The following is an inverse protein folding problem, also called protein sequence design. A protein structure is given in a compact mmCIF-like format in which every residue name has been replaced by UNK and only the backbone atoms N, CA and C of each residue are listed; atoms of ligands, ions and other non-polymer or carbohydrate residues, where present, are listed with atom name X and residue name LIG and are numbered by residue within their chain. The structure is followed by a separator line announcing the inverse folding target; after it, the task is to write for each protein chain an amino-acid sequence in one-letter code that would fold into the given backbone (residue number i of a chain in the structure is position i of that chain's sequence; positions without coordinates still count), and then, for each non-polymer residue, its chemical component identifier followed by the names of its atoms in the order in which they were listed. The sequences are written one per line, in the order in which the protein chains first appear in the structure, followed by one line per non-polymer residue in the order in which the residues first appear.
data_IF_301628235064
#
_entry.id   IF_301628235064
#
_cell.length_a   1.000
_cell.length_b   1.000
_cell.length_c   1.000
_cell.angle_alpha   90.00
_cell.angle_beta   90.00
_cell.angle_gamma   90.00
#
_symmetry.space_group_name_H-M   'P 1'
#
loop_
_entity.id
_entity.type
_entity.pdbx_description
1 polymer ?
#
# COMPACT_ATOMS: atom_id res chain seq x y z
N UNK A 1 8.37 16.70 -7.07
CA UNK A 1 7.54 17.50 -7.90
C UNK A 1 7.37 19.09 -8.19
N UNK A 2 7.32 19.58 -9.23
CA UNK A 2 7.14 21.14 -8.95
C UNK A 2 5.79 21.70 -9.30
N UNK A 3 5.09 22.94 -9.54
CA UNK A 3 3.72 23.17 -9.27
C UNK A 3 3.26 22.78 -11.06
N UNK A 4 4.43 22.91 -11.65
CA UNK A 4 3.36 22.40 -13.03
C UNK A 4 3.04 20.76 -13.34
N UNK A 5 3.75 20.37 -12.66
CA UNK A 5 3.67 18.54 -12.71
C UNK A 5 2.49 18.75 -11.64
N UNK A 6 2.47 19.09 -10.35
CA UNK A 6 1.17 19.25 -10.19
C UNK A 6 0.45 19.59 -10.21
N UNK A 7 -0.55 20.18 -11.20
CA UNK A 7 -1.30 20.88 -12.00
C UNK A 7 -1.42 20.28 -13.15
N UNK A 8 -0.82 19.29 -13.71
CA UNK A 8 -0.92 18.03 -14.75
C UNK A 8 -1.39 17.05 -13.85
N UNK A 9 -1.18 16.52 -12.82
CA UNK A 9 -1.67 15.46 -12.12
C UNK A 9 -3.08 15.64 -11.86
N UNK A 10 -3.22 16.95 -11.28
CA UNK A 10 -4.95 17.37 -10.92
C UNK A 10 -6.04 17.53 -12.18
N UNK A 11 -5.27 17.91 -13.19
CA UNK A 11 -5.95 17.57 -14.71
C UNK A 11 -6.29 16.56 -14.78
N UNK A 12 -5.53 16.00 -15.28
CA UNK A 12 -5.48 14.09 -15.62
C UNK A 12 -6.15 13.64 -14.39
N UNK A 13 -6.10 13.97 -13.51
CA UNK A 13 -6.94 13.40 -12.28
C UNK A 13 -8.67 13.87 -12.83
N UNK A 14 -8.99 14.85 -12.95
CA UNK A 14 -10.57 15.29 -13.06
C UNK A 14 -10.79 14.88 -14.58
N UNK A 15 -9.82 14.78 -15.56
CA UNK A 15 -10.33 14.22 -17.03
C UNK A 15 -10.57 13.11 -16.63
N UNK A 16 -10.01 11.52 -16.40
CA UNK A 16 -9.64 10.20 -15.66
C UNK A 16 -11.37 10.13 -15.09
N UNK A 17 -11.32 10.57 -14.07
CA UNK A 17 -12.49 10.61 -13.43
C UNK A 17 -13.75 11.04 -14.09
N UNK A 18 -14.17 11.83 -15.03
CA UNK A 18 -14.92 12.27 -15.57
C UNK A 18 -15.41 10.95 -16.57
N UNK A 19 -14.10 10.40 -17.18
CA UNK A 19 -14.37 9.03 -17.83
C UNK A 19 -15.35 7.64 -17.39
N UNK A 20 -14.98 7.63 -16.20
CA UNK A 20 -14.83 6.34 -15.45
C UNK A 20 -16.47 6.50 -15.09
N UNK A 21 -17.51 7.90 -14.93
CA UNK A 21 -18.87 8.31 -14.46
C UNK A 21 -18.34 7.47 -13.30
N UNK A 22 -17.20 7.65 -12.22
CA UNK A 22 -17.28 6.71 -10.98
C UNK A 22 -17.77 8.40 -9.76
N UNK A 23 -19.02 7.47 -9.52
CA UNK A 23 -19.38 8.27 -8.51
C UNK A 23 -19.36 8.90 -6.92
N UNK A 24 -18.06 8.86 -6.83
CA UNK A 24 -17.51 9.23 -5.66
C UNK A 24 -18.01 10.50 -4.45
N UNK A 25 -18.21 10.47 -3.18
CA UNK A 25 -18.68 11.44 -2.26
C UNK A 25 -18.07 12.56 -2.62
N UNK A 26 -17.70 13.79 -2.65
CA UNK A 26 -17.26 14.66 -1.81
C UNK A 26 -15.94 14.47 -0.96
N UNK A 27 -15.85 13.89 0.06
CA UNK A 27 -14.78 13.80 0.91
C UNK A 27 -13.52 12.70 0.32
N UNK A 28 -14.49 11.77 0.25
CA UNK A 28 -14.00 10.08 -0.74
C UNK A 28 -12.48 10.58 -2.15
N UNK A 29 -13.54 11.66 -3.04
CA UNK A 29 -12.72 12.13 -4.41
C UNK A 29 -11.38 12.96 -3.80
N UNK A 30 -11.73 13.85 -2.66
CA UNK A 30 -10.63 14.63 -1.52
C UNK A 30 -9.46 14.11 -1.57
N UNK A 31 -10.04 12.89 -1.08
CA UNK A 31 -8.89 11.93 -0.52
C UNK A 31 -7.91 11.48 -1.29
N UNK A 32 -8.96 10.68 -2.51
CA UNK A 32 -8.30 10.12 -3.43
C UNK A 32 -7.34 10.98 -4.31
N UNK A 33 -7.70 12.26 -4.60
CA UNK A 33 -6.86 13.49 -4.67
C UNK A 33 -5.49 13.72 -4.31
N UNK A 34 -5.48 13.57 -2.81
CA UNK A 34 -4.15 13.44 -1.95
C UNK A 34 -3.55 12.32 -2.05
N UNK A 35 -4.45 11.12 -1.99
CA UNK A 35 -3.89 9.86 -2.15
C UNK A 35 -2.82 9.56 -3.34
N UNK A 36 -3.47 10.11 -4.32
CA UNK A 36 -2.63 10.35 -5.57
C UNK A 36 -1.40 11.67 -5.81
N UNK A 37 -2.23 12.58 -5.23
CA UNK A 37 -0.71 13.21 -5.30
C UNK A 37 0.53 12.77 -4.65
N UNK A 38 0.09 12.47 -3.05
CA UNK A 38 1.40 11.32 -2.22
C UNK A 38 2.18 10.20 -2.96
N UNK A 39 1.31 9.45 -3.64
CA UNK A 39 2.34 8.98 -4.79
C UNK A 39 3.19 9.01 -5.63
N UNK A 40 2.69 9.88 -6.61
CA UNK A 40 3.08 10.29 -7.66
C UNK A 40 4.50 11.78 -7.14
N UNK A 41 3.97 12.03 -5.97
CA UNK A 41 5.81 12.55 -5.19
C UNK A 41 6.61 11.63 -4.55
N UNK A 42 6.48 10.79 -4.61
CA UNK A 42 7.32 9.89 -3.71
C UNK A 42 7.13 9.92 -2.26
N UNK A 43 6.11 10.66 -2.01
CA UNK A 43 6.16 11.03 -0.32
C UNK A 43 5.35 9.55 0.19
N UNK A 44 4.90 8.65 -0.48
CA UNK A 44 4.21 7.72 -0.19
C UNK A 44 4.41 6.71 -0.63
N UNK A 45 5.12 5.56 -0.69
CA UNK A 45 5.09 4.15 -1.62
C UNK A 45 4.10 3.18 -2.06
N UNK A 46 2.77 3.50 -0.73
CA UNK A 46 1.81 2.43 -0.79
C UNK A 46 0.88 3.44 0.01
N UNK A 47 -0.82 3.16 -0.67
CA UNK A 47 -2.14 3.80 0.69
C UNK A 47 -2.87 2.43 0.30
N UNK A 48 -3.18 2.23 1.68
CA UNK A 48 -4.60 1.49 2.10
C UNK A 48 -5.88 2.27 1.49
N UNK A 49 -6.53 1.85 0.49
CA UNK A 49 -7.70 2.31 0.46
C UNK A 49 -9.04 2.23 0.87
N UNK A 50 -10.12 3.08 1.52
CA UNK A 50 -10.82 2.77 1.70
C UNK A 50 -12.22 4.22 1.69
N UNK A 51 -12.43 4.33 -0.12
CA UNK A 51 -13.20 5.55 -0.27
C UNK A 51 -14.92 5.12 -0.20
N UNK A 52 -15.32 3.96 0.39
CA UNK A 52 -16.26 3.28 0.40
C UNK A 52 -16.14 2.51 -0.93
N UNK A 53 -16.95 1.04 -1.10
CA UNK A 53 -17.13 0.63 -2.02
C UNK A 53 -17.19 -1.18 -1.82
N UNK A 54 -17.42 -1.76 -2.37
CA UNK A 54 -17.09 -3.48 -2.64
C UNK A 54 -16.05 -3.46 -3.03
N UNK A 55 -15.69 -5.03 -2.26
CA UNK A 55 -15.19 -5.36 -3.06
C UNK A 55 -15.65 -6.69 -3.84
N UNK A 56 -14.78 -7.16 -5.35
CA UNK A 56 -13.90 -6.32 -6.18
C UNK A 56 -14.34 -5.23 -6.94
N UNK A 57 -15.40 -4.55 -6.94
CA UNK A 57 -15.74 -3.37 -7.61
C UNK A 57 -14.84 -2.67 -7.46
N UNK A 58 -14.57 -1.99 -6.30
CA UNK A 58 -13.38 -1.24 -5.66
C UNK A 58 -11.98 -0.91 -6.61
N UNK A 59 -11.30 -2.00 -6.84
CA UNK A 59 -10.20 -2.33 -7.41
C UNK A 59 -10.47 -2.06 -8.79
N UNK A 60 -11.59 -2.91 -9.36
CA UNK A 60 -11.56 -2.56 -10.90
C UNK A 60 -12.27 -1.29 -11.57
N UNK A 61 -12.62 -0.21 -10.19
CA UNK A 61 -12.61 1.31 -10.24
C UNK A 61 -11.46 2.02 -10.83
N UNK A 62 -10.74 1.65 -9.46
CA UNK A 62 -9.50 2.09 -8.96
C UNK A 62 -8.30 1.69 -10.15
N UNK A 63 -8.09 0.70 -11.26
CA UNK A 63 -7.79 -0.11 -12.31
C UNK A 63 -8.24 0.92 -13.51
N UNK A 64 -9.36 0.80 -13.51
CA UNK A 64 -10.22 1.55 -14.66
C UNK A 64 -9.51 3.17 -14.42
N UNK A 65 -9.61 3.70 -13.62
CA UNK A 65 -9.41 5.49 -13.16
C UNK A 65 -7.31 5.28 -13.46
N UNK A 66 -7.12 4.19 -13.36
CA UNK A 66 -5.34 4.39 -13.56
C UNK A 66 -5.16 4.29 -14.67
N UNK A 67 -5.59 3.48 -15.64
CA UNK A 67 -5.37 3.25 -16.74
C UNK A 67 -5.79 4.45 -17.87
N UNK A 68 -7.12 5.44 -17.61
CA UNK A 68 -6.97 6.31 -18.31
C UNK A 68 -5.65 7.78 -17.70
N UNK A 69 -5.55 7.74 -16.75
CA UNK A 69 -4.62 8.46 -16.23
C UNK A 69 -3.16 8.43 -17.36
N UNK A 70 -2.60 6.80 -17.09
CA UNK A 70 -1.89 6.72 -17.78
C UNK A 70 -1.70 6.91 -19.40
N UNK A 71 -3.02 6.73 -19.75
CA UNK A 71 -2.53 7.25 -21.33
C UNK A 71 -2.79 8.31 -21.55
N UNK A 72 -3.09 9.32 -20.71
CA UNK A 72 -3.13 10.59 -20.75
C UNK A 72 -1.68 11.43 -20.44
N UNK A 73 -0.70 11.02 -19.51
CA UNK A 73 0.63 11.43 -18.67
C UNK A 73 1.46 9.93 -18.56
N UNK A 74 2.49 10.07 -18.11
CA UNK A 74 3.38 9.12 -18.33
C UNK A 74 4.15 9.48 -15.99
N UNK A 75 3.26 10.26 -15.78
CA UNK A 75 3.53 10.45 -14.78
C UNK A 75 2.97 9.03 -13.54
N UNK A 76 1.63 9.19 -14.24
CA UNK A 76 1.01 7.59 -13.43
C UNK A 76 1.18 6.37 -14.09
N UNK A 77 2.68 6.14 -14.71
CA UNK A 77 3.06 5.10 -15.19
C UNK A 77 3.49 4.08 -14.06
N UNK A 78 4.21 4.43 -13.21
CA UNK A 78 4.78 3.20 -12.06
C UNK A 78 3.46 3.35 -11.06
N UNK A 79 2.32 4.09 -10.87
CA UNK A 79 1.20 3.69 -10.10
C UNK A 79 0.20 2.25 -10.43
N UNK A 80 0.14 1.66 -9.42
CA UNK A 80 -0.35 0.31 -9.71
C UNK A 80 -1.83 0.07 -8.39
N UNK A 81 -2.84 -0.96 -9.06
CA UNK A 81 -3.64 -1.17 -7.58
C UNK A 81 -3.13 -2.41 -7.33
N UNK A 82 -2.82 -2.82 -5.98
CA UNK A 82 -2.64 -3.65 -5.51
C UNK A 82 -3.79 -4.45 -4.42
N UNK A 83 -4.21 -5.71 -4.10
CA UNK A 83 -4.82 -6.31 -3.45
C UNK A 83 -4.15 -7.38 -2.89
N UNK A 84 -4.83 -7.08 -1.67
CA UNK A 84 -4.31 -8.62 -0.08
C UNK A 84 -5.52 -9.31 0.55
N UNK A 85 -5.47 -9.78 0.41
CA UNK A 85 -7.06 -10.23 0.82
C UNK A 85 -8.10 -9.75 0.36
N UNK A 86 -8.94 -8.82 1.55
CA UNK A 86 -10.45 -8.35 1.42
C UNK A 86 -9.75 -6.80 1.26
N UNK A 87 -8.45 -6.11 0.92
CA UNK A 87 -7.76 -5.23 1.60
C UNK A 87 -7.37 -4.71 -0.11
N UNK A 88 -7.59 -2.99 -0.48
CA UNK A 88 -6.82 -2.49 -1.91
C UNK A 88 -6.23 -1.50 -1.39
N UNK A 89 -4.95 -1.56 -2.08
CA UNK A 89 -3.76 -0.60 -2.01
C UNK A 89 -3.38 0.34 -3.50
N UNK A 90 -3.26 1.25 -3.07
CA UNK A 90 -2.73 2.32 -4.23
C UNK A 90 -1.21 2.08 -4.14
N UNK A 91 0.06 1.68 -5.19
CA UNK A 91 1.27 1.40 -5.19
C UNK A 91 1.74 2.56 -6.48
N UNK A 92 2.97 2.89 -5.52
CA UNK A 92 4.03 3.36 -6.68
C UNK A 92 5.09 2.68 -6.46
N UNK A 93 5.21 1.91 -7.65
CA UNK A 93 5.73 0.66 -7.68
C UNK A 93 7.55 0.77 -7.42
N UNK A 94 7.62 1.55 -8.17
CA UNK A 94 9.72 2.19 -7.43
C UNK A 94 9.72 2.44 -6.08
N UNK A 95 8.80 3.45 -5.90
CA UNK A 95 8.58 3.82 -4.58
C UNK A 95 8.98 2.58 -2.95
N UNK A 96 8.20 1.34 -3.46
CA UNK A 96 7.76 0.20 -2.76
C UNK A 96 8.72 -0.37 -2.82
N UNK A 97 9.43 -0.53 -3.81
CA UNK A 97 10.68 -1.76 -4.14
C UNK A 97 11.77 -1.00 -3.34
N UNK A 98 11.59 -0.04 -3.62
CA UNK A 98 13.05 1.18 -2.70
C UNK A 98 12.42 1.00 -1.36
N UNK A 99 11.37 0.80 -0.84
CA UNK A 99 11.06 0.62 0.97
C UNK A 99 11.36 -1.06 1.04
N UNK A 100 10.92 -1.45 0.67
CA UNK A 100 11.04 -3.31 0.92
C UNK A 100 12.59 -3.32 0.81
N UNK A 101 13.40 -3.11 -0.02
CA UNK A 101 14.91 -3.07 -0.02
C UNK A 101 15.25 -2.28 0.81
N UNK A 102 14.95 -1.03 1.31
CA UNK A 102 15.47 -0.36 2.98
C UNK A 102 15.04 -1.32 4.07
N UNK A 103 14.15 -1.57 4.10
CA UNK A 103 13.35 -2.34 5.16
C UNK A 103 13.99 -3.48 5.80
N UNK A 104 14.65 -4.33 4.58
CA UNK A 104 15.35 -5.45 4.29
C UNK A 104 16.97 -5.87 5.07
N UNK A 105 17.23 -4.55 4.52
CA UNK A 105 18.57 -4.03 4.67
C UNK A 105 18.89 -3.03 6.33
N UNK A 106 17.61 -3.08 6.52
CA UNK A 106 17.97 -2.61 8.47
C UNK A 106 18.07 -1.09 8.27
N UNK A 107 18.08 -0.55 7.00
CA UNK A 107 18.13 1.02 6.86
C UNK A 107 17.58 1.94 7.58
N UNK A 108 16.12 0.90 7.77
CA UNK A 108 14.61 2.03 8.31
C UNK A 108 14.56 1.47 9.96
N UNK A 109 15.21 2.12 10.96
CA UNK A 109 14.61 1.78 12.59
C UNK A 109 12.86 1.89 11.95
N UNK A 110 12.61 0.03 12.22
CA UNK A 110 11.63 -0.24 12.37
C UNK A 110 11.62 -1.05 14.07
N UNK A 111 10.18 0.26 14.54
CA UNK A 111 10.17 -0.52 15.95
C UNK A 111 8.91 -1.38 15.95
N UNK A 112 9.24 -2.35 16.66
CA UNK A 112 8.60 -3.67 16.78
C UNK A 112 7.85 -3.29 18.45
N UNK A 113 6.39 -3.78 18.46
CA UNK A 113 6.08 -3.60 19.59
C UNK A 113 4.64 -4.77 19.82
N UNK A 114 5.21 -6.10 20.67
CA UNK A 114 4.67 -7.38 20.94
C UNK A 114 3.64 -7.17 21.86
N UNK A 115 2.05 -7.46 21.34
CA UNK A 115 0.64 -6.96 21.75
C UNK A 115 0.66 -8.68 22.46
N UNK A 116 0.82 -9.45 22.28
CA UNK A 116 0.47 -10.56 23.04
C UNK A 116 0.92 -10.86 24.37
N UNK A 117 1.41 -10.20 24.98
CA UNK A 117 2.26 -9.95 25.68
C UNK A 117 1.34 -8.67 27.16
N UNK A 118 0.82 -8.56 28.03
CA UNK A 118 0.47 -8.02 29.24
C UNK A 118 1.04 -7.42 30.27
N UNK A 119 1.53 -6.26 29.96
CA UNK A 119 1.62 -5.35 29.51
C UNK A 119 2.33 -5.26 27.89
N UNK A 120 2.22 -5.01 26.99
CA UNK A 120 2.65 -5.00 25.54
C UNK A 120 4.33 -4.50 25.77
N UNK A 121 4.93 -5.51 24.66
CA UNK A 121 6.20 -5.27 25.02
C UNK A 121 7.75 -4.95 23.64
N UNK A 122 8.16 -3.86 23.93
CA UNK A 122 9.01 -3.31 22.93
C UNK A 122 9.88 -4.24 22.23
N UNK A 123 10.00 -4.57 21.33
CA UNK A 123 10.70 -5.73 20.54
C UNK A 123 11.81 -5.03 19.76
N UNK A 124 13.06 -5.68 19.73
CA UNK A 124 14.24 -4.91 18.42
C UNK A 124 14.51 -6.18 17.46
N UNK A 125 14.79 -6.30 16.25
CA UNK A 125 14.76 -7.01 15.41
C UNK A 125 15.61 -8.10 15.61
N UNK A 126 16.97 -7.71 16.77
CA UNK A 126 17.76 -9.02 17.03
C UNK A 126 17.10 -9.71 18.15
N UNK A 127 15.98 -9.81 18.50
CA UNK A 127 14.93 -10.52 19.05
C UNK A 127 14.16 -11.63 18.66
N UNK A 128 14.98 -13.08 18.24
CA UNK A 128 14.15 -13.47 17.42
C UNK A 128 13.10 -13.57 17.75
N UNK A 129 11.94 -13.63 17.61
CA UNK A 129 10.26 -13.78 17.75
C UNK A 129 10.08 -14.89 16.24
N UNK A 130 9.12 -15.79 16.20
CA UNK A 130 8.81 -16.49 15.37
C UNK A 130 7.37 -15.00 14.92
N UNK A 131 7.28 -14.10 15.33
CA UNK A 131 5.93 -12.90 14.66
C UNK A 131 6.79 -11.92 14.00
N UNK A 132 8.28 -11.92 14.22
CA UNK A 132 9.48 -10.76 13.30
C UNK A 132 9.83 -12.02 12.14
N UNK A 133 10.10 -13.29 12.63
CA UNK A 133 10.78 -14.33 11.23
C UNK A 133 9.42 -14.15 10.26
N UNK A 134 8.31 -14.26 10.72
CA UNK A 134 7.03 -14.32 9.65
C UNK A 134 7.41 -12.93 9.00
N UNK A 135 7.26 -12.15 9.23
CA UNK A 135 7.10 -10.76 8.52
C UNK A 135 8.29 -10.77 7.86
N UNK A 136 9.49 -11.03 8.56
CA UNK A 136 10.57 -10.84 7.73
C UNK A 136 10.64 -11.63 6.07
N UNK A 137 9.37 -13.21 6.58
CA UNK A 137 9.40 -13.73 5.28
C UNK A 137 8.47 -13.10 4.12
N UNK A 138 7.84 -12.67 4.93
CA UNK A 138 6.69 -11.98 3.77
C UNK A 138 7.39 -10.55 3.18
N UNK A 139 8.19 -9.82 4.26
CA UNK A 139 8.71 -9.05 3.53
C UNK A 139 9.68 -9.33 2.06
N UNK A 140 10.68 -10.64 2.36
CA UNK A 140 11.09 -11.58 1.22
C UNK A 140 10.17 -12.05 0.01
N UNK A 141 9.10 -11.83 0.43
CA UNK A 141 8.41 -12.75 -0.60
C UNK A 141 7.61 -11.05 -1.42
N UNK A 142 7.46 -10.14 -1.03
CA UNK A 142 7.13 -9.35 -1.26
C UNK A 142 8.74 -8.18 -2.26
N UNK A 143 10.03 -8.13 -1.72
CA UNK A 143 10.60 -8.23 -3.07
C UNK A 143 10.56 -9.11 -3.91
N UNK A 144 10.68 -10.26 -3.94
CA UNK A 144 10.20 -11.22 -4.73
C UNK A 144 9.18 -10.86 -5.89
N UNK A 145 8.47 -10.31 -5.63
CA UNK A 145 7.33 -9.57 -6.37
C UNK A 145 7.57 -8.39 -7.22
N UNK A 146 8.14 -7.65 -6.41
CA UNK A 146 8.41 -6.22 -7.17
C UNK A 146 10.27 -6.00 -7.26
N UNK A 147 10.16 -5.83 -8.52
CA UNK A 147 11.81 -5.75 -8.99
C UNK A 147 12.38 -4.15 -9.04
N UNK A 148 12.92 -3.72 -8.57
CA UNK A 148 13.86 -2.20 -8.84
C UNK A 148 13.45 -1.35 -9.88
N UNK A 149 13.32 -1.89 -11.52
CA UNK A 149 13.11 -1.13 -12.84
C UNK A 149 11.52 -0.89 -12.76
N UNK A 150 10.61 -0.96 -11.89
CA UNK A 150 9.23 -0.80 -11.63
C UNK A 150 8.83 -1.87 -12.16
N UNK A 151 8.93 -3.22 -12.26
CA UNK A 151 8.13 -4.24 -13.08
C UNK A 151 7.92 -4.90 -11.97
N UNK A 152 6.36 -5.67 -11.76
CA UNK A 152 5.84 -6.09 -10.99
C UNK A 152 5.99 -8.02 -11.73
N UNK A 153 6.26 -8.93 -10.80
CA UNK A 153 6.52 -10.23 -11.62
C UNK A 153 4.59 -10.41 -12.11
N UNK A 154 5.08 -11.03 -13.91
CA UNK A 154 3.59 -11.73 -13.93
C UNK A 154 3.14 -12.62 -13.19
N UNK A 155 3.43 -13.77 -12.58
CA UNK A 155 3.02 -14.38 -11.69
C UNK A 155 1.64 -13.82 -10.84
N UNK A 156 1.99 -12.36 -10.75
CA UNK A 156 1.36 -11.63 -9.30
C UNK A 156 0.04 -10.78 -10.17
N UNK A 157 0.08 -11.03 -11.49
CA UNK A 157 -0.82 -10.34 -11.87
C UNK A 157 -2.39 -11.11 -12.69
N UNK A 158 -3.42 -10.38 -12.23
CA UNK A 158 -4.76 -10.71 -12.90
C UNK A 158 -4.93 -10.39 -14.08
N UNK A 159 -4.82 -11.57 -14.70
CA UNK A 159 -5.26 -11.11 -16.16
C UNK A 159 -6.91 -11.85 -16.66
N UNK A 160 -7.67 -10.58 -16.34
CA UNK A 160 -9.10 -10.76 -17.05
C UNK A 160 -8.71 -10.86 -18.49
N UNK A 161 -9.62 -11.66 -18.75
CA UNK A 161 -9.86 -12.41 -20.23
C UNK A 161 -11.00 -11.13 -20.89
N UNK A 162 -10.84 -10.13 -21.36
CA UNK A 162 -11.68 -9.67 -21.95
C UNK A 162 -11.64 -9.61 -23.75
N UNK A 163 -12.43 -10.48 -23.96
CA UNK A 163 -12.97 -10.28 -25.29
C UNK A 163 -12.97 -9.49 -26.13
N UNK A 164 -12.02 -8.24 -26.28
CA UNK A 164 -12.08 -6.92 -27.38
C UNK A 164 -10.76 -6.16 -26.97
N UNK A 165 -9.98 -6.21 -27.69
CA UNK A 165 -8.75 -5.53 -28.04
C UNK A 165 -8.10 -4.55 -27.19
N UNK A 166 -8.72 -4.20 -25.79
CA UNK A 166 -8.23 -3.28 -25.26
C UNK A 166 -7.26 -3.94 -23.86
N UNK A 167 -6.03 -3.58 -23.57
CA UNK A 167 -5.40 -4.55 -22.30
C UNK A 167 -6.36 -3.61 -21.28
N UNK A 168 -6.68 -4.49 -20.26
CA UNK A 168 -7.50 -4.30 -19.15
C UNK A 168 -6.04 -3.96 -18.42
N UNK A 169 -6.97 -2.99 -17.00
CA UNK A 169 -5.87 -2.84 -16.21
C UNK A 169 -5.59 -3.75 -15.44
N UNK A 170 -3.89 -3.86 -15.24
CA UNK A 170 -3.23 -5.22 -14.10
C UNK A 170 -3.60 -4.51 -12.84
N UNK A 171 -4.29 -5.53 -12.45
CA UNK A 171 -4.57 -5.57 -10.68
C UNK A 171 -3.32 -6.55 -10.31
N UNK A 172 -2.76 -6.13 -9.11
CA UNK A 172 -1.45 -6.98 -8.75
C UNK A 172 -2.20 -7.88 -7.64
N UNK A 173 -2.12 -9.03 -7.19
CA UNK A 173 -2.93 -9.68 -6.20
C UNK A 173 -1.85 -10.21 -5.46
N UNK A 174 -1.50 -10.30 -4.28
CA UNK A 174 -0.99 -11.07 -3.72
C UNK A 174 -1.36 -11.57 -2.11
N UNK A 175 -2.66 -11.97 -2.62
CA UNK A 175 -3.41 -12.79 -1.43
C UNK A 175 -2.83 -14.05 -1.13
N UNK A 176 -2.09 -14.49 -2.16
CA UNK A 176 -1.45 -15.62 -2.01
C UNK A 176 -0.07 -15.88 -1.62
N UNK A 177 0.37 -14.96 -1.37
CA UNK A 177 1.75 -14.59 -0.84
C UNK A 177 1.67 -14.82 1.22
N UNK A 178 0.03 -14.32 1.61
CA UNK A 178 0.00 -14.15 3.10
C UNK A 178 -0.78 -15.62 3.11
N UNK A 179 -1.09 -16.63 2.49
CA UNK A 179 -2.43 -17.67 2.89
C UNK A 179 -1.53 -18.44 3.93
N UNK A 180 0.01 -18.78 3.74
CA UNK A 180 0.54 -19.73 4.42
C UNK A 180 1.21 -18.82 6.08
N UNK A 181 0.92 -17.30 6.06
CA UNK A 181 1.73 -17.01 6.53
C UNK A 181 0.78 -16.76 8.46
N UNK A 182 1.13 -16.45 9.85
CA UNK A 182 0.62 -15.84 10.76
C UNK A 182 0.55 -14.59 10.68
N UNK A 183 1.38 -13.79 9.67
CA UNK A 183 1.15 -12.26 9.92
C UNK A 183 0.27 -11.74 9.54
N UNK A 184 -0.44 -11.11 10.58
CA UNK A 184 -1.67 -10.35 10.17
C UNK A 184 -2.00 -8.89 9.55
N UNK A 185 -2.95 -8.84 8.63
CA UNK A 185 -3.00 -7.41 8.04
C UNK A 185 -2.77 -6.23 9.10
N UNK A 186 -3.17 -6.46 10.33
CA UNK A 186 -3.04 -5.06 11.08
C UNK A 186 -1.00 -4.85 11.14
N UNK A 187 -0.48 -6.27 11.43
CA UNK A 187 1.23 -6.10 11.56
C UNK A 187 1.23 -6.05 9.73
N UNK A 188 1.10 -6.60 8.82
CA UNK A 188 1.43 -6.21 7.52
C UNK A 188 0.67 -5.02 6.90
N UNK A 189 0.07 -3.75 7.70
CA UNK A 189 -0.01 -2.36 7.10
C UNK A 189 0.63 -1.86 7.91
N UNK A 190 1.00 -2.06 8.99
CA UNK A 190 2.13 -1.46 9.89
C UNK A 190 3.23 -1.34 9.11
N UNK A 191 3.51 -2.38 8.45
CA UNK A 191 4.72 -2.11 7.07
C UNK A 191 4.59 -1.58 6.07
N UNK A 192 3.55 -1.53 5.58
CA UNK A 192 3.73 -1.68 4.15
C UNK A 192 3.08 -0.05 4.49
N UNK A 193 2.12 0.81 5.14
CA UNK A 193 2.22 2.08 4.61
C UNK A 193 3.32 2.98 5.92
N UNK A 194 4.29 2.13 6.15
CA UNK A 194 5.61 2.89 6.69
C UNK A 194 5.22 3.29 8.11
N UNK A 195 4.46 2.76 8.88
CA UNK A 195 4.53 3.29 10.37
C UNK A 195 5.60 2.78 11.01
N UNK A 196 6.07 3.53 12.18
CA UNK A 196 7.21 3.84 12.57
C UNK A 196 7.19 2.68 13.55
N UNK A 197 5.88 2.82 14.09
CA UNK A 197 5.93 1.33 14.75
C UNK A 197 5.05 0.34 14.40
N UNK A 198 5.44 -0.94 14.49
CA UNK A 198 4.41 -2.02 13.95
C UNK A 198 4.25 -3.00 15.12
N UNK A 199 2.74 -3.44 15.35
CA UNK A 199 1.86 -4.18 16.22
C UNK A 199 2.44 -5.84 15.86
N UNK A 200 2.42 -5.91 16.18
CA UNK A 200 3.06 -7.96 16.11
C UNK A 200 2.22 -8.82 17.57
N UNK A 201 1.73 -9.49 16.67
CA UNK A 201 0.53 -10.44 17.20
C UNK A 201 0.01 -11.72 16.18
N UNK A 202 0.15 -12.64 17.00
CA UNK A 202 -0.74 -13.57 15.92
C UNK A 202 -2.19 -13.75 16.24
N UNK A 203 -2.36 -14.08 14.63
CA UNK A 203 -4.40 -14.64 14.94
C UNK A 203 -5.12 -14.60 15.60
N UNK A 204 -4.79 -15.39 16.40
CA UNK A 204 -5.15 -15.83 18.13
C UNK A 204 -5.78 -14.81 19.03
N UNK A 205 -4.37 -13.86 18.99
CA UNK A 205 -4.77 -12.89 19.68
C UNK A 205 -5.45 -11.04 19.35
N UNK A 206 -5.92 -11.50 18.27
CA UNK A 206 -6.62 -10.19 17.38
C UNK A 206 -7.57 -9.68 18.66
N UNK A 207 -8.72 -10.28 19.32
CA UNK A 207 -9.09 -9.90 20.71
C UNK A 207 -8.78 -9.00 21.48
N UNK A 208 -7.40 -9.46 21.86
CA UNK A 208 -6.85 -8.67 23.14
C UNK A 208 -6.18 -7.82 22.21
N UNK A 209 -5.05 -7.74 20.90
CA UNK A 209 -4.68 -6.41 20.58
C UNK A 209 -5.72 -5.50 20.52
N UNK A 210 -7.39 -5.72 19.82
CA UNK A 210 -8.10 -4.88 19.89
C UNK A 210 -8.15 -3.88 20.97
N UNK A 211 -7.83 -4.50 22.07
CA UNK A 211 -8.23 -3.69 23.47
C UNK A 211 -6.98 -2.76 23.25
N UNK A 212 -5.96 -2.97 23.29
CA UNK A 212 -4.38 -2.10 22.99
C UNK A 212 -4.56 -0.65 21.91
N UNK A 213 -5.74 -1.10 21.38
CA UNK A 213 -6.20 -0.26 19.62
C UNK A 213 -6.66 1.40 20.75
N UNK A 214 -5.74 2.48 20.44
CA UNK A 214 -6.84 4.30 20.49
C UNK A 214 -8.03 4.60 19.47
N UNK A 215 -8.64 4.99 19.84
CA UNK A 215 -9.10 5.62 18.57
C UNK A 215 -9.28 7.49 18.48
N UNK A 216 -8.09 7.78 19.66
CA UNK A 216 -7.77 9.12 19.27
C UNK A 216 -6.89 9.43 18.37
N UNK A 217 -6.89 10.49 17.55
CA UNK A 217 -5.86 10.85 16.38
C UNK A 217 -4.45 10.82 17.10
N UNK A 218 -3.61 10.44 16.57
CA UNK A 218 -2.27 10.96 16.40
C UNK A 218 -1.70 11.90 15.50
N UNK A 219 -1.17 13.02 15.96
CA UNK A 219 -0.54 13.77 14.81
C UNK A 219 1.01 13.41 15.10
N UNK A 220 1.59 12.41 14.18
CA UNK A 220 2.51 12.09 14.10
C UNK A 220 3.48 13.35 13.16
N UNK A 221 4.25 13.67 13.18
CA UNK A 221 5.04 15.08 12.64
C UNK A 221 6.73 14.01 12.13
N UNK A 222 7.33 14.18 11.19
CA UNK A 222 8.03 13.61 10.77
C UNK A 222 9.41 14.93 10.23
N UNK A 223 10.51 15.54 11.25
CA UNK A 223 11.18 16.81 11.13
C UNK A 223 11.99 16.64 10.46
N UNK A 224 12.58 17.10 8.98
CA UNK A 224 14.18 17.17 8.31
C UNK A 224 14.20 18.20 8.83
N UNK A 225 15.63 18.32 9.15
CA UNK A 225 16.74 19.23 9.09
C UNK A 225 17.44 19.29 8.10
N UNK A 226 17.58 19.83 7.27
CA UNK A 226 18.42 20.25 6.16
C UNK A 226 19.82 21.36 6.37
N UNK A 227 21.10 20.61 6.61
CA UNK A 227 21.72 21.42 6.99
C UNK A 227 22.58 22.09 5.18
#
# INVERSE_FOLDING_TARGET
MDASEVEQVLRVFESSLSQIKWRLKPSSKSRLQTDILALCSRMRPCIMVDYGGKMPELGDRLCAFLSHCKKESSIFELLQVMVIDDMVYLIQVKALSDFIESSLSMESEILFVDLENDPPKMMTPAENSPSITQLLSAQKLFSSAFHADGVINNLYQRHETCTTGSESPKLVDLSCCLQESHVTIPTLNGWLLGYPVIYLFGKDYIDHAVCNLSTKSLHIYQIYVNS
#
